data_IF_702952718707
#
_entry.id   IF_702952718707
#
_cell.length_a   1.000
_cell.length_b   1.000
_cell.length_c   1.000
_cell.angle_alpha   90.00
_cell.angle_beta   90.00
_cell.angle_gamma   90.00
#
_symmetry.space_group_name_H-M   'P 1'
#
loop_
_entity.id
_entity.type
_entity.pdbx_description
1 polymer ?
#
# COMPACT_ATOMS: atom_id res chain seq x y z
N UNK A 1 -8.28 0.31 -25.85
CA UNK A 1 -8.46 0.43 -24.46
C UNK A 1 -9.21 -0.70 -24.25
N UNK A 2 -8.43 -1.17 -23.18
CA UNK A 2 -9.12 -2.22 -22.03
C UNK A 2 -10.85 -1.91 -22.25
N UNK A 3 -11.55 -3.00 -21.96
CA UNK A 3 -12.53 -3.23 -21.20
C UNK A 3 -13.03 -2.51 -19.76
N UNK A 4 -14.05 -2.77 -19.24
CA UNK A 4 -13.67 -1.95 -17.75
C UNK A 4 -13.96 -3.45 -17.47
N UNK A 5 -14.17 -4.19 -17.82
CA UNK A 5 -14.59 -5.74 -17.04
C UNK A 5 -12.96 -6.32 -16.79
N UNK A 6 -12.09 -6.00 -18.30
CA UNK A 6 -10.32 -6.77 -18.38
C UNK A 6 -9.94 -5.49 -17.49
N UNK A 7 -10.36 -4.28 -17.25
CA UNK A 7 -9.39 -3.53 -15.80
C UNK A 7 -9.95 -4.02 -14.92
N UNK A 8 -11.02 -4.35 -14.31
CA UNK A 8 -11.58 -4.98 -13.06
C UNK A 8 -10.87 -6.61 -12.67
N UNK A 9 -11.04 -6.93 -13.75
CA UNK A 9 -10.51 -8.26 -13.47
C UNK A 9 -8.99 -8.41 -13.58
N UNK A 10 -8.64 -7.25 -13.89
CA UNK A 10 -6.42 -7.24 -14.21
C UNK A 10 -6.00 -6.71 -12.73
N UNK A 11 -6.94 -5.90 -11.71
CA UNK A 11 -6.77 -4.73 -10.94
C UNK A 11 -7.23 -6.17 -9.92
N UNK A 12 -8.04 -7.09 -9.51
CA UNK A 12 -8.65 -7.45 -8.61
C UNK A 12 -7.74 -9.40 -8.87
N UNK A 13 -6.92 -9.02 -9.85
CA UNK A 13 -6.00 -10.61 -9.97
C UNK A 13 -5.26 -11.12 -8.19
N UNK A 14 -5.60 -12.28 -8.02
CA UNK A 14 -4.45 -12.63 -7.18
C UNK A 14 -5.42 -12.37 -5.64
N UNK A 15 -5.96 -11.16 -5.74
CA UNK A 15 -7.00 -11.01 -4.37
C UNK A 15 -7.54 -12.00 -3.36
N UNK A 16 -7.44 -12.29 -2.42
CA UNK A 16 -7.93 -13.04 -1.85
C UNK A 16 -9.85 -12.51 -1.51
N UNK A 17 -9.87 -11.43 -1.64
CA UNK A 17 -11.24 -10.98 -1.30
C UNK A 17 -10.81 -9.49 -1.93
N UNK A 18 -12.23 -9.35 -2.37
CA UNK A 18 -12.44 -7.69 -2.80
C UNK A 18 -13.63 -7.20 -2.19
N UNK A 19 -13.82 -6.41 -1.18
CA UNK A 19 -15.12 -5.74 -0.58
C UNK A 19 -15.34 -5.07 -1.26
N UNK A 20 -16.38 -5.11 -1.90
CA UNK A 20 -17.93 -4.54 -2.94
C UNK A 20 -17.22 -4.18 -4.63
N UNK A 21 -16.82 -5.37 -4.77
CA UNK A 21 -16.50 -5.01 -5.96
C UNK A 21 -17.42 -4.97 -7.37
N UNK A 22 -18.82 -3.97 -7.03
CA UNK A 22 -19.48 -2.76 -7.48
C UNK A 22 -19.13 -1.86 -7.16
N UNK A 23 -18.64 -1.34 -5.99
CA UNK A 23 -18.26 0.33 -5.83
C UNK A 23 -17.34 0.12 -6.60
N UNK A 24 -15.92 -0.65 -6.32
CA UNK A 24 -14.70 -0.49 -7.52
C UNK A 24 -15.52 -0.78 -8.83
N UNK A 25 -16.11 -0.65 -9.71
CA UNK A 25 -16.61 -0.58 -11.17
C UNK A 25 -16.90 0.53 -11.00
N UNK A 26 -18.07 0.83 -10.15
CA UNK A 26 -18.52 2.61 -10.06
C UNK A 26 -17.55 3.22 -10.18
N UNK A 27 -16.51 3.00 -9.13
CA UNK A 27 -15.20 4.22 -9.02
C UNK A 27 -14.45 4.44 -10.32
N UNK A 28 -14.13 3.09 -10.92
CA UNK A 28 -13.72 2.61 -12.45
C UNK A 28 -14.47 4.05 -13.38
N UNK A 29 -15.37 3.34 -13.68
CA UNK A 29 -16.77 4.05 -14.69
C UNK A 29 -16.60 5.41 -14.79
N UNK A 30 -16.37 6.09 -13.40
CA UNK A 30 -16.19 7.80 -13.27
C UNK A 30 -15.16 8.49 -14.13
N UNK A 31 -13.68 7.59 -14.78
CA UNK A 31 -12.76 7.83 -15.75
C UNK A 31 -11.93 8.85 -14.92
N UNK A 32 -11.79 8.82 -13.36
CA UNK A 32 -10.87 9.72 -12.51
C UNK A 32 -10.04 9.18 -12.02
N UNK A 33 -8.77 9.11 -11.86
CA UNK A 33 -7.60 8.59 -11.02
C UNK A 33 -7.91 8.07 -10.00
N UNK A 34 -7.91 7.77 -9.70
CA UNK A 34 -8.39 6.45 -8.13
C UNK A 34 -7.25 7.06 -7.42
N UNK A 35 -7.18 7.21 -5.84
CA UNK A 35 -6.02 7.21 -5.07
C UNK A 35 -6.51 5.86 -4.30
N UNK A 36 -5.20 4.95 -4.57
CA UNK A 36 -4.73 3.70 -3.91
C UNK A 36 -4.28 4.00 -2.61
N UNK A 37 -4.25 3.43 -1.76
CA UNK A 37 -3.47 3.98 -0.10
C UNK A 37 -2.86 2.14 0.38
N UNK A 38 -1.56 2.45 0.24
CA UNK A 38 -1.04 1.15 0.91
C UNK A 38 -0.23 1.55 2.65
N UNK A 39 -1.07 0.63 3.55
CA UNK A 39 -0.19 1.06 4.93
C UNK A 39 0.83 0.49 5.21
N UNK A 40 2.05 0.52 5.82
CA UNK A 40 2.63 -0.14 5.87
C UNK A 40 3.35 0.21 7.29
N UNK A 41 3.58 -0.36 8.87
CA UNK A 41 4.03 -0.53 9.90
C UNK A 41 5.72 -0.25 9.77
N UNK A 42 6.33 0.29 10.28
CA UNK A 42 7.70 0.69 10.07
C UNK A 42 8.46 0.07 11.43
N UNK A 43 7.64 -0.52 12.41
CA UNK A 43 8.16 -1.20 13.35
C UNK A 43 8.90 -2.88 13.03
N UNK A 44 8.06 -3.22 11.42
CA UNK A 44 8.98 -4.59 10.58
C UNK A 44 10.33 -3.84 9.91
N UNK A 45 11.39 -4.65 10.39
CA UNK A 45 12.70 -3.82 9.60
C UNK A 45 13.30 -4.24 8.04
N UNK A 46 12.46 -5.52 7.42
CA UNK A 46 12.32 -5.82 6.15
C UNK A 46 11.08 -6.18 5.76
N UNK A 47 11.13 -5.84 4.11
CA UNK A 47 10.21 -5.49 3.34
C UNK A 47 10.64 -7.36 2.77
N UNK A 48 10.21 -8.53 2.86
CA UNK A 48 10.52 -9.70 2.33
C UNK A 48 9.51 -9.86 0.82
N UNK A 49 9.60 -10.85 0.52
CA UNK A 49 8.72 -11.66 -0.94
C UNK A 49 7.57 -10.98 -0.75
N UNK A 50 7.17 -11.65 0.60
CA UNK A 50 5.80 -11.60 0.71
C UNK A 50 4.58 -10.58 0.51
N UNK A 51 5.70 -9.45 0.55
CA UNK A 51 5.17 -7.79 0.63
C UNK A 51 4.55 -7.32 -1.65
N UNK A 52 5.49 -8.58 -2.01
CA UNK A 52 5.71 -8.36 -3.40
C UNK A 52 4.48 -8.32 -4.24
N UNK A 53 3.35 -9.46 -3.42
CA UNK A 53 1.75 -9.46 -3.91
C UNK A 53 1.11 -8.45 -3.78
N UNK A 54 1.29 -7.74 -2.99
CA UNK A 54 0.68 -6.35 -2.82
C UNK A 54 0.72 -5.16 -3.20
N UNK A 55 2.91 -5.03 -3.64
CA UNK A 55 3.35 -4.46 -4.55
C UNK A 55 3.13 -4.38 -6.20
N UNK A 56 2.56 -5.20 -6.36
CA UNK A 56 2.55 -6.03 -8.30
C UNK A 56 0.90 -5.16 -7.98
N UNK A 57 0.03 -5.34 -7.22
CA UNK A 57 -1.54 -4.97 -7.44
C UNK A 57 -1.12 -3.39 -7.41
N UNK A 58 -0.70 -2.59 -6.42
CA UNK A 58 -0.21 -1.07 -6.46
C UNK A 58 0.22 -0.92 -7.97
N UNK A 59 1.14 -1.61 -8.75
CA UNK A 59 1.64 -1.09 -9.65
C UNK A 59 0.92 -1.84 -11.03
N UNK A 60 -0.12 -2.53 -10.94
CA UNK A 60 -1.31 -2.63 -12.14
C UNK A 60 -2.13 -1.25 -11.89
N UNK A 61 -2.45 -0.84 -10.50
CA UNK A 61 -3.27 0.10 -10.68
C UNK A 61 -2.39 1.80 -10.97
N UNK A 62 -0.93 1.61 -11.02
CA UNK A 62 -0.50 2.82 -11.30
C UNK A 62 -0.07 2.79 -13.25
N UNK A 63 -0.01 1.82 -13.84
CA UNK A 63 0.14 1.06 -15.19
C UNK A 63 -1.34 1.69 -15.70
N UNK A 64 -2.38 1.82 -15.03
CA UNK A 64 -3.73 2.05 -15.37
C UNK A 64 -3.79 3.84 -15.05
N UNK A 65 -2.99 4.40 -14.78
CA UNK A 65 -3.20 6.03 -14.74
C UNK A 65 -3.80 6.37 -13.42
N UNK A 66 -3.76 5.53 -12.11
CA UNK A 66 -4.18 5.55 -10.97
C UNK A 66 -3.12 6.02 -10.06
N UNK A 67 -3.24 7.09 -8.91
CA UNK A 67 -2.32 7.31 -8.02
C UNK A 67 -2.28 6.51 -6.65
N UNK A 68 -0.83 5.93 -6.48
CA UNK A 68 -0.55 4.59 -5.14
C UNK A 68 -0.01 5.92 -4.61
N UNK A 69 -0.75 5.59 -3.08
CA UNK A 69 -0.05 6.07 -2.24
C UNK A 69 0.55 5.22 -0.76
N UNK A 70 1.86 5.50 -0.59
CA UNK A 70 2.36 4.38 0.78
C UNK A 70 2.45 5.14 1.51
N UNK A 71 1.94 4.43 2.90
CA UNK A 71 1.66 5.34 3.91
C UNK A 71 2.05 5.05 5.22
N UNK A 72 3.22 5.49 5.72
CA UNK A 72 3.99 4.66 6.77
C UNK A 72 3.64 5.22 8.15
N UNK A 73 2.67 4.50 9.09
CA UNK A 73 2.46 4.58 10.11
C UNK A 73 2.99 4.73 11.65
N UNK A 74 3.42 6.45 11.53
CA UNK A 74 4.21 6.12 13.00
C UNK A 74 3.77 6.24 14.00
N UNK A 75 1.99 6.59 14.11
CA UNK A 75 1.32 6.67 15.24
C UNK A 75 0.77 5.51 16.29
N UNK A 76 0.39 4.25 15.00
CA UNK A 76 0.41 3.18 15.85
C UNK A 76 1.47 2.58 16.92
N UNK A 77 2.38 2.25 16.76
CA UNK A 77 3.73 2.28 17.22
C UNK A 77 3.72 2.83 18.61
N UNK A 78 3.05 4.12 18.35
CA UNK A 78 3.04 5.40 19.27
C UNK A 78 2.06 4.52 20.63
N UNK A 79 1.10 4.30 20.82
CA UNK A 79 0.00 3.62 21.26
C UNK A 79 -0.10 2.13 21.49
N UNK A 80 0.33 1.09 20.84
CA UNK A 80 0.57 0.42 20.77
C UNK A 80 -0.56 -0.77 19.87
N UNK A 81 -0.63 -1.33 19.10
CA UNK A 81 -1.23 -2.16 18.13
C UNK A 81 -2.22 -2.99 19.10
N UNK A 82 -3.86 -2.92 19.58
CA UNK A 82 -4.31 -3.79 20.07
C UNK A 82 -4.94 -5.17 19.54
N UNK A 83 -4.09 -5.23 18.38
CA UNK A 83 -5.01 -6.40 17.35
C UNK A 83 -3.42 -7.42 17.70
N UNK A 84 -4.29 -8.05 19.22
CA UNK A 84 -3.66 -9.79 19.82
C UNK A 84 -3.09 -10.21 19.71
N UNK A 85 -2.00 -9.30 20.22
CA UNK A 85 -0.54 -10.27 20.53
C UNK A 85 -0.30 -9.87 21.88
N UNK A 86 -0.53 -11.10 22.73
CA UNK A 86 -0.29 -10.79 24.21
C UNK A 86 1.29 -11.70 24.70
N UNK A 87 1.80 -10.40 24.08
CA UNK A 87 3.63 -9.84 25.11
C UNK A 87 3.36 -8.38 24.98
N UNK A 88 3.34 -8.27 26.39
CA UNK A 88 3.52 -6.15 26.45
C UNK A 88 5.23 -6.36 26.02
N UNK A 89 5.44 -5.55 24.34
CA UNK A 89 6.91 -5.04 24.19
C UNK A 89 7.37 -4.01 25.26
N UNK A 90 8.32 -3.50 25.69
CA UNK A 90 8.97 -2.78 26.97
C UNK A 90 8.46 -1.51 25.74
N UNK A 91 8.09 -0.61 26.31
CA UNK A 91 8.03 0.65 26.16
C UNK A 91 9.50 1.23 25.77
N UNK A 92 9.74 1.53 24.82
CA UNK A 92 10.85 2.37 24.70
C UNK A 92 10.86 3.62 24.90
N UNK A 93 11.62 4.24 26.29
CA UNK A 93 11.58 5.49 27.15
C UNK A 93 12.81 6.05 26.60
N UNK A 94 12.33 6.06 25.34
CA UNK A 94 13.29 7.39 24.89
C UNK A 94 12.59 8.30 23.30
N UNK A 95 12.72 9.48 23.89
CA UNK A 95 12.15 10.71 22.91
C UNK A 95 13.30 11.05 22.12
N UNK A 96 12.98 10.51 21.11
CA UNK A 96 14.09 11.14 19.56
C UNK A 96 13.88 10.52 18.34
N UNK A 97 12.80 11.64 17.51
CA UNK A 97 12.77 11.50 16.53
C UNK A 97 13.70 11.14 15.76
N UNK A 98 14.42 9.65 15.14
CA UNK A 98 15.51 9.89 14.62
C UNK A 98 14.49 9.38 13.27
N UNK A 99 15.00 10.17 12.74
CA UNK A 99 14.63 10.05 10.84
C UNK A 99 15.02 8.80 10.34
N UNK A 100 15.13 7.72 11.24
CA UNK A 100 15.28 6.43 10.40
C UNK A 100 14.47 5.80 9.21
N UNK A 101 15.13 6.51 8.28
CA UNK A 101 13.94 5.94 7.21
C UNK A 101 14.16 4.47 6.87
N UNK A 102 13.09 4.08 6.68
CA UNK A 102 12.90 2.19 6.69
C UNK A 102 13.93 2.26 5.80
N UNK A 103 14.52 0.73 5.62
CA UNK A 103 15.70 0.08 4.64
C UNK A 103 14.77 0.10 3.20
N UNK A 104 13.48 -0.13 3.16
CA UNK A 104 12.81 -0.35 2.04
C UNK A 104 12.23 0.52 1.13
N UNK A 105 12.63 1.90 1.63
CA UNK A 105 12.55 3.47 0.59
C UNK A 105 13.11 3.44 -1.06
N UNK A 106 13.98 2.05 -0.95
CA UNK A 106 14.40 1.93 -2.01
C UNK A 106 13.52 0.92 -3.18
N UNK A 107 12.78 0.12 -2.55
CA UNK A 107 11.96 -0.71 -2.91
C UNK A 107 10.68 0.26 -3.24
N UNK A 108 9.89 1.24 -2.30
CA UNK A 108 8.53 1.59 -2.39
C UNK A 108 8.79 2.69 -3.83
N UNK A 109 10.19 3.31 -4.00
CA UNK A 109 10.55 4.31 -4.23
C UNK A 109 10.34 3.64 -6.27
N UNK A 110 11.10 2.29 -6.62
CA UNK A 110 10.43 1.67 -7.44
C UNK A 110 9.23 1.57 -8.10
N UNK A 111 8.08 1.82 -7.38
CA UNK A 111 6.93 1.55 -7.43
C UNK A 111 6.51 2.47 -7.17
N UNK A 112 6.74 3.53 -6.65
CA UNK A 112 6.22 5.08 -6.72
C UNK A 112 6.78 6.48 -8.01
N UNK A 113 7.75 5.96 -8.58
CA UNK A 113 8.30 7.05 -9.66
C UNK A 113 7.05 6.75 -10.78
N UNK A 114 6.63 7.62 -11.08
CA UNK A 114 5.90 7.76 -11.97
C UNK A 114 6.74 7.75 -12.80
N UNK A 115 6.46 7.43 -13.93
CA UNK A 115 7.34 7.71 -15.41
C UNK A 115 6.28 8.94 -15.83
N UNK A 116 6.71 10.50 -15.45
CA UNK A 116 6.40 11.63 -16.11
C UNK A 116 7.18 11.05 -17.50
N UNK A 117 6.91 11.21 -18.67
CA UNK A 117 7.55 11.45 -19.99
C UNK A 117 6.07 11.89 -20.94
N UNK A 118 5.95 12.84 -20.85
CA UNK A 118 5.93 13.78 -22.25
C UNK A 118 5.77 12.60 -23.29
#
# INVERSE_FOLDING_TARGET
MSSLDEQLADLTRGAAEVIEASELRAKLERGTPLVVKLGADPTAPDLHLGHSVVLDAMRRFQDRGHRVQFLIGDFTGAIGDPSGRNTMRPRSRSHRPRSRMPSSRPVYRRVATTRGRT
#
